data_IF_976077470020
#
_entry.id   IF_976077470020
#
_cell.length_a   1.000
_cell.length_b   1.000
_cell.length_c   1.000
_cell.angle_alpha   90.00
_cell.angle_beta   90.00
_cell.angle_gamma   90.00
#
_symmetry.space_group_name_H-M   'P 1'
#
loop_
_entity.id
_entity.type
_entity.pdbx_description
1 polymer ?
#
# COMPACT_ATOMS: atom_id res chain seq x y z
N UNK A 1 1.52 23.62 -19.66
CA UNK A 1 0.52 22.40 -20.34
C UNK A 1 1.37 21.93 -21.12
N UNK A 2 1.91 20.42 -20.18
CA UNK A 2 2.21 19.60 -20.85
C UNK A 2 1.08 18.42 -21.74
N UNK A 3 1.43 18.16 -22.84
CA UNK A 3 0.01 17.05 -23.49
C UNK A 3 0.33 15.61 -22.41
N UNK A 4 1.14 15.27 -21.66
CA UNK A 4 1.38 14.52 -20.94
C UNK A 4 0.83 14.48 -19.41
N UNK A 5 0.40 15.60 -19.17
CA UNK A 5 0.46 16.10 -17.79
C UNK A 5 -0.60 15.04 -17.32
N UNK A 6 -0.96 14.57 -16.13
CA UNK A 6 -1.87 14.24 -15.21
C UNK A 6 -2.32 14.88 -14.19
N UNK A 7 -3.62 14.76 -14.06
CA UNK A 7 -4.19 15.17 -12.55
C UNK A 7 -4.93 14.43 -11.91
N UNK A 8 -4.35 13.97 -10.38
CA UNK A 8 -5.34 12.85 -9.91
C UNK A 8 -5.26 13.59 -8.75
N UNK A 9 -6.48 13.26 -8.14
CA UNK A 9 -6.67 13.82 -6.33
C UNK A 9 -6.90 12.40 -5.72
N UNK A 10 -6.58 12.75 -4.38
CA UNK A 10 -6.61 11.74 -3.48
C UNK A 10 -7.49 12.56 -2.59
N UNK A 11 -8.67 12.31 -2.36
CA UNK A 11 -9.17 13.20 -0.99
C UNK A 11 -10.31 12.22 0.28
N UNK A 12 -10.67 12.84 0.72
CA UNK A 12 -11.76 11.91 1.80
C UNK A 12 -13.15 12.59 0.99
N UNK A 13 -13.98 11.04 0.93
CA UNK A 13 -15.75 11.35 0.71
C UNK A 13 -16.33 12.51 0.64
N UNK A 14 -16.09 13.43 2.11
CA UNK A 14 -16.90 14.29 1.90
C UNK A 14 -16.30 15.63 0.99
N UNK A 15 -15.32 15.52 0.62
CA UNK A 15 -14.84 16.49 -0.65
C UNK A 15 -15.28 16.50 -2.16
N UNK A 16 -15.95 15.08 -2.64
CA UNK A 16 -15.89 14.31 -3.98
C UNK A 16 -16.94 16.05 -4.58
N UNK A 17 -17.79 16.54 -3.48
CA UNK A 17 -18.52 17.30 -4.67
C UNK A 17 -17.56 18.47 -5.10
N UNK A 18 -16.64 19.04 -3.90
CA UNK A 18 -15.95 20.15 -4.34
C UNK A 18 -14.62 19.75 -5.01
N UNK A 19 -14.16 18.35 -5.47
CA UNK A 19 -13.23 18.25 -6.32
C UNK A 19 -14.00 17.24 -7.74
N UNK A 20 -14.62 16.74 -7.59
CA UNK A 20 -15.85 15.92 -8.67
C UNK A 20 -17.02 16.85 -9.69
N UNK A 21 -17.50 17.79 -8.93
CA UNK A 21 -17.58 19.14 -9.48
C UNK A 21 -17.28 20.24 -9.87
N UNK A 22 -17.51 20.33 -8.65
CA UNK A 22 -16.57 22.43 -8.47
C UNK A 22 -15.61 22.80 -9.32
N UNK A 23 -14.63 21.98 -8.38
CA UNK A 23 -12.88 22.24 -9.28
C UNK A 23 -13.31 22.23 -10.27
N UNK A 24 -13.79 21.06 -10.93
CA UNK A 24 -13.54 20.70 -12.49
C UNK A 24 -14.48 21.87 -13.34
N UNK A 25 -15.47 22.47 -12.84
CA UNK A 25 -16.62 23.62 -13.56
C UNK A 25 -15.46 24.85 -13.60
N UNK A 26 -15.28 25.13 -12.32
CA UNK A 26 -13.96 26.37 -12.33
C UNK A 26 -12.88 25.88 -13.42
N UNK A 27 -12.05 25.23 -13.47
CA UNK A 27 -11.34 24.67 -14.39
C UNK A 27 -11.53 25.18 -16.20
N UNK A 28 -12.46 24.20 -16.05
CA UNK A 28 -13.65 24.73 -17.83
C UNK A 28 -13.73 25.98 -17.90
N UNK A 29 -14.48 26.34 -16.66
CA UNK A 29 -15.18 27.61 -17.36
C UNK A 29 -13.84 28.80 -17.61
N UNK A 30 -13.12 28.52 -16.35
CA UNK A 30 -11.41 29.94 -16.62
C UNK A 30 -11.15 29.70 -18.18
N UNK A 31 -11.24 27.73 -18.65
CA UNK A 31 -10.16 27.55 -20.27
C UNK A 31 -8.84 27.73 -19.58
N UNK A 32 -8.01 26.53 -20.30
CA UNK A 32 -6.38 26.70 -20.24
C UNK A 32 -6.19 25.61 -19.11
N UNK A 33 -6.77 24.76 -18.73
CA UNK A 33 -6.28 24.28 -17.58
C UNK A 33 -6.54 22.85 -17.84
N UNK A 34 -6.16 21.29 -17.83
CA UNK A 34 -6.51 20.11 -17.49
C UNK A 34 -7.15 19.85 -16.51
N UNK A 35 -8.22 19.20 -16.92
CA UNK A 35 -9.55 18.07 -15.73
C UNK A 35 -8.74 17.36 -15.23
N UNK A 36 -8.89 16.74 -13.92
CA UNK A 36 -8.86 15.76 -13.01
C UNK A 36 -9.10 14.22 -14.12
N UNK A 37 -8.20 13.79 -14.52
CA UNK A 37 -8.14 12.15 -14.94
C UNK A 37 -8.70 11.38 -14.17
N UNK A 38 -8.38 11.27 -12.88
CA UNK A 38 -9.00 10.74 -11.78
C UNK A 38 -8.86 11.26 -10.16
N UNK A 39 -9.90 11.09 -9.70
CA UNK A 39 -10.36 11.41 -8.26
C UNK A 39 -10.76 9.98 -7.50
N UNK A 40 -9.33 9.51 -6.74
CA UNK A 40 -9.72 8.47 -5.72
C UNK A 40 -9.86 9.39 -4.42
N UNK A 41 -11.30 8.95 -4.08
CA UNK A 41 -12.18 8.94 -2.72
C UNK A 41 -12.12 8.13 -1.98
N UNK A 42 -11.46 8.22 -0.62
CA UNK A 42 -11.32 7.22 0.45
C UNK A 42 -13.11 7.40 1.26
N UNK A 43 -13.47 6.42 1.71
CA UNK A 43 -13.97 6.20 3.15
C UNK A 43 -13.52 7.18 4.02
N UNK A 44 -14.05 6.96 5.50
CA UNK A 44 -13.30 7.04 6.59
C UNK A 44 -12.68 5.79 7.15
N UNK A 45 -11.51 6.59 7.52
CA UNK A 45 -10.32 5.62 8.94
C UNK A 45 -10.83 5.78 10.28
N UNK A 46 -11.31 5.24 11.06
CA UNK A 46 -11.44 5.36 12.27
C UNK A 46 -10.50 5.03 13.04
N UNK A 47 -10.13 5.36 14.32
CA UNK A 47 -9.43 5.12 15.77
C UNK A 47 -9.91 4.26 16.46
N UNK A 48 -9.35 2.63 17.04
CA UNK A 48 -9.92 2.20 17.98
C UNK A 48 -11.85 2.34 18.16
N UNK A 49 -12.46 2.16 17.02
CA UNK A 49 -13.38 1.96 16.60
C UNK A 49 -14.07 3.47 17.16
N UNK A 50 -13.48 4.88 17.42
CA UNK A 50 -14.14 6.23 17.26
C UNK A 50 -13.37 7.04 16.07
N UNK A 51 -14.05 8.17 15.83
CA UNK A 51 -13.97 8.85 14.21
C UNK A 51 -12.69 9.94 15.39
N UNK A 52 -11.39 9.75 14.21
CA UNK A 52 -9.87 10.42 14.73
C UNK A 52 -10.45 12.22 14.82
N UNK A 53 -10.30 12.65 15.76
CA UNK A 53 -10.20 13.80 15.57
C UNK A 53 -9.41 14.49 16.17
N UNK A 54 -8.78 15.60 15.71
CA UNK A 54 -7.88 16.77 15.82
C UNK A 54 -8.12 17.73 17.30
N UNK A 55 -9.41 17.99 17.17
CA UNK A 55 -10.13 18.91 18.32
C UNK A 55 -10.62 18.21 19.41
N UNK A 56 -10.44 16.51 19.68
CA UNK A 56 -10.29 16.00 20.83
C UNK A 56 -9.19 15.15 21.23
N UNK A 57 -7.99 15.32 20.51
CA UNK A 57 -7.07 14.84 20.28
C UNK A 57 -6.94 13.54 20.61
N UNK A 58 -7.51 12.80 19.38
CA UNK A 58 -8.07 11.81 19.38
C UNK A 58 -7.78 11.56 18.15
N UNK A 59 -6.24 11.06 17.92
CA UNK A 59 -5.34 10.46 16.68
C UNK A 59 -4.27 9.66 17.34
N UNK A 60 -3.31 9.27 16.39
CA UNK A 60 -1.96 8.87 16.27
C UNK A 60 -1.70 9.91 15.65
N UNK A 61 -0.53 10.76 16.30
CA UNK A 61 0.27 11.90 15.49
C UNK A 61 2.10 10.93 15.16
N UNK A 62 2.10 11.29 13.89
CA UNK A 62 2.98 10.87 13.45
C UNK A 62 4.46 11.17 13.82
N UNK A 63 4.46 12.71 14.28
CA UNK A 63 5.64 12.72 15.18
C UNK A 63 6.19 12.08 16.46
N UNK A 64 4.93 11.84 17.23
CA UNK A 64 5.06 11.05 18.38
C UNK A 64 5.31 9.41 18.11
N UNK A 65 4.16 8.54 16.91
CA UNK A 65 4.44 7.56 16.51
C UNK A 65 5.96 7.22 16.11
N UNK A 66 6.78 8.37 15.69
CA UNK A 66 8.51 8.11 15.03
C UNK A 66 9.19 8.32 16.19
N UNK A 67 8.78 8.22 17.20
CA UNK A 67 9.39 9.09 18.64
C UNK A 67 9.34 7.52 19.01
N UNK A 68 8.44 6.78 19.32
CA UNK A 68 8.06 6.12 20.48
C UNK A 68 8.61 4.59 19.55
N UNK A 69 8.17 4.55 18.45
CA UNK A 69 8.93 3.14 17.72
C UNK A 69 9.53 3.36 16.45
N UNK A 70 11.08 3.59 16.58
CA UNK A 70 12.10 3.86 15.82
C UNK A 70 11.90 3.08 14.82
N UNK A 71 12.02 2.99 13.43
CA UNK A 71 12.41 2.11 12.36
C UNK A 71 11.26 1.23 12.28
N UNK A 72 10.02 1.71 12.87
CA UNK A 72 8.85 1.09 12.60
C UNK A 72 7.81 1.98 11.14
N UNK A 73 8.87 2.66 10.62
CA UNK A 73 7.83 3.34 9.64
C UNK A 73 7.10 2.68 8.81
N UNK A 74 7.38 1.49 8.28
CA UNK A 74 7.38 0.74 6.70
C UNK A 74 6.62 -0.40 7.33
N UNK A 75 6.62 -0.89 8.84
CA UNK A 75 5.27 -1.50 9.53
C UNK A 75 4.00 -0.33 9.11
N UNK A 76 3.94 0.47 9.61
CA UNK A 76 3.17 1.91 9.83
C UNK A 76 2.38 2.38 8.38
N UNK A 77 3.04 2.05 7.29
CA UNK A 77 2.49 1.86 5.92
C UNK A 77 2.10 1.12 5.40
N UNK A 78 2.70 -0.17 5.77
CA UNK A 78 2.02 -1.25 5.05
C UNK A 78 0.57 -2.01 5.95
N UNK A 79 -0.16 -1.40 7.72
CA UNK A 79 -0.59 -1.32 7.97
C UNK A 79 -2.05 -0.37 8.13
N UNK A 80 -1.52 0.64 7.27
CA UNK A 80 -2.20 1.69 7.00
C UNK A 80 -3.19 0.88 5.55
N UNK A 81 -2.18 0.74 4.40
CA UNK A 81 -2.51 0.41 2.90
C UNK A 81 -3.02 -0.73 3.27
N UNK A 82 -2.77 -1.66 4.24
CA UNK A 82 -3.86 -3.03 4.17
C UNK A 82 -5.27 -2.82 4.52
N UNK A 83 -5.50 -1.38 5.72
CA UNK A 83 -6.88 -1.02 6.37
C UNK A 83 -7.24 -0.10 5.42
N UNK A 84 -5.94 0.90 4.55
CA UNK A 84 -6.69 1.74 3.13
C UNK A 84 -8.62 1.53 2.76
N UNK A 85 -9.58 2.27 3.46
CA UNK A 85 -10.79 2.45 3.67
C UNK A 85 -10.94 3.00 1.58
N UNK A 86 -10.59 2.17 1.14
CA UNK A 86 -11.02 2.31 -0.33
C UNK A 86 -12.00 2.43 -1.10
N UNK A 87 -13.39 1.16 -0.12
CA UNK A 87 -14.42 0.70 -0.24
C UNK A 87 -15.55 1.21 0.56
N UNK A 88 -15.11 1.20 1.61
CA UNK A 88 -16.06 1.07 2.64
C UNK A 88 -15.37 1.90 4.09
N UNK A 89 -15.73 2.58 5.03
CA UNK A 89 -14.91 2.53 6.65
C UNK A 89 -14.20 1.61 6.97
N UNK A 90 -13.07 2.25 7.54
CA UNK A 90 -12.18 0.98 8.06
C UNK A 90 -11.74 1.76 9.59
N UNK A 91 -11.28 0.48 10.07
CA UNK A 91 -10.70 1.23 11.56
C UNK A 91 -8.97 0.54 12.07
N UNK A 92 -8.60 1.46 12.08
CA UNK A 92 -6.61 1.38 12.92
C UNK A 92 -7.35 1.01 14.45
N UNK A 93 -6.40 -0.45 15.04
CA UNK A 93 -6.50 -0.43 16.16
C UNK A 93 -5.05 -1.05 16.17
N UNK A 94 -4.55 -0.66 17.64
CA UNK A 94 -2.45 -0.79 17.87
C UNK A 94 -2.97 -2.44 17.72
N UNK A 95 -4.08 -3.60 18.27
CA UNK A 95 -4.09 -4.16 18.02
C UNK A 95 -4.16 -5.74 16.77
N UNK A 96 -4.48 -4.57 15.76
CA UNK A 96 -4.37 -5.26 14.27
C UNK A 96 -3.09 -4.85 13.49
N UNK A 97 -2.99 -3.99 14.35
CA UNK A 97 -1.18 -3.12 13.84
C UNK A 97 -0.47 -4.42 14.47
N UNK A 98 -0.40 -4.62 15.70
CA UNK A 98 0.06 -5.88 16.21
C UNK A 98 0.43 -7.28 15.56
N UNK A 99 -0.82 -7.58 15.54
CA UNK A 99 -1.88 -8.80 15.22
C UNK A 99 -0.62 -9.03 13.22
N UNK A 100 -1.08 -7.56 12.59
CA UNK A 100 -0.37 -7.41 11.39
C UNK A 100 0.91 -8.04 11.05
N UNK A 101 1.86 -6.95 11.86
CA UNK A 101 3.44 -7.01 12.21
C UNK A 101 3.88 -8.72 12.59
N UNK A 102 3.13 -9.22 13.17
CA UNK A 102 3.90 -10.42 13.73
C UNK A 102 3.51 -11.66 12.96
N UNK A 103 2.11 -11.28 12.61
CA UNK A 103 2.12 -12.87 11.16
C UNK A 103 2.07 -12.75 10.07
N UNK A 104 1.72 -11.54 9.75
CA UNK A 104 2.29 -11.24 7.88
C UNK A 104 3.42 -10.41 7.92
N UNK A 105 4.69 -9.50 8.31
CA UNK A 105 5.27 -9.28 8.31
C UNK A 105 6.97 -10.52 8.79
N UNK A 106 6.92 -10.74 9.83
CA UNK A 106 7.47 -12.05 10.78
C UNK A 106 7.48 -12.85 10.24
N UNK A 107 6.04 -13.13 10.60
CA UNK A 107 5.94 -15.09 10.39
C UNK A 107 5.75 -15.15 8.76
N UNK A 108 5.28 -14.51 8.11
CA UNK A 108 5.31 -14.93 6.27
C UNK A 108 6.35 -14.17 6.08
N UNK A 109 6.44 -13.16 5.63
CA UNK A 109 7.56 -12.51 4.57
C UNK A 109 9.13 -12.69 5.04
N UNK A 110 9.21 -12.30 7.00
CA UNK A 110 10.45 -12.34 7.05
C UNK A 110 11.30 -13.56 7.65
N UNK A 111 10.36 -14.84 7.68
CA UNK A 111 10.27 -16.14 7.82
C UNK A 111 10.87 -17.19 6.42
N UNK A 112 10.21 -16.59 5.40
CA UNK A 112 10.65 -16.45 3.66
C UNK A 112 12.24 -15.90 3.59
N UNK A 113 12.56 -14.70 4.40
CA UNK A 113 13.57 -14.31 4.05
C UNK A 113 14.91 -15.20 4.61
N UNK A 114 14.11 -14.95 6.18
CA UNK A 114 15.32 -15.72 6.83
C UNK A 114 15.42 -17.09 6.66
N UNK A 115 14.98 -17.94 6.16
CA UNK A 115 15.15 -19.26 5.73
C UNK A 115 15.87 -19.29 4.64
N UNK A 116 15.67 -18.47 3.54
CA UNK A 116 16.21 -18.56 2.52
C UNK A 116 17.92 -18.12 2.64
N UNK A 117 18.23 -17.46 3.29
CA UNK A 117 18.89 -16.62 3.75
C UNK A 117 20.33 -17.73 4.43
N UNK A 118 19.66 -18.56 5.60
CA UNK A 118 19.84 -19.54 6.27
C UNK A 118 20.06 -20.66 5.51
N UNK A 119 19.59 -21.02 4.61
CA UNK A 119 19.74 -22.53 3.54
C UNK A 119 21.17 -21.64 2.56
N UNK A 120 21.30 -20.65 2.35
CA UNK A 120 22.37 -20.29 1.48
C UNK A 120 23.66 -19.94 2.31
N UNK A 121 23.43 -19.34 3.43
CA UNK A 121 24.67 -19.87 4.59
C UNK A 121 25.26 -21.31 5.00
N UNK A 122 23.86 -21.90 4.74
CA UNK A 122 24.29 -23.39 5.30
C UNK A 122 24.98 -24.48 3.98
N UNK A 123 24.66 -24.31 3.03
CA UNK A 123 25.04 -25.35 2.11
C UNK A 123 26.06 -24.42 0.85
N UNK A 124 25.71 -22.87 0.58
CA UNK A 124 27.07 -22.28 0.33
C UNK A 124 27.49 -21.41 0.64
N UNK A 125 28.19 -21.94 1.98
CA UNK A 125 28.38 -20.09 3.06
C UNK A 125 28.09 -18.86 2.41
N UNK A 126 26.79 -18.59 1.77
CA UNK A 126 26.23 -17.19 2.07
C UNK A 126 26.89 -16.75 0.62
N UNK A 127 26.98 -17.76 -0.08
CA UNK A 127 27.35 -17.12 -1.51
C UNK A 127 25.98 -18.24 -2.46
N UNK A 128 25.76 -17.14 -3.28
CA UNK A 128 24.50 -17.65 -4.21
C UNK A 128 25.61 -18.70 -5.24
N UNK A 129 24.65 -19.83 -5.35
CA UNK A 129 25.06 -20.43 -6.50
C UNK A 129 24.80 -20.13 -7.96
N UNK A 130 25.62 -20.94 -8.53
CA UNK A 130 25.45 -20.71 -10.07
C UNK A 130 23.92 -21.29 -10.54
N UNK A 131 22.91 -20.83 -11.15
CA UNK A 131 22.25 -21.50 -11.61
C UNK A 131 22.23 -22.39 -12.45
N UNK A 132 22.19 -23.23 -12.34
CA UNK A 132 21.91 -25.01 -13.17
C UNK A 132 20.46 -25.11 -14.36
N UNK A 133 20.49 -25.96 -14.84
CA UNK A 133 19.00 -26.39 -15.68
C UNK A 133 18.05 -25.71 -14.79
N UNK A 134 17.75 -25.20 -15.19
CA UNK A 134 15.64 -24.70 -15.08
C UNK A 134 14.91 -26.31 -15.28
N UNK A 135 14.05 -26.76 -14.08
CA UNK A 135 13.59 -27.81 -13.95
C UNK A 135 11.66 -27.06 -14.48
N UNK A 136 11.07 -27.70 -14.84
CA UNK A 136 9.71 -27.01 -15.29
C UNK A 136 8.65 -26.33 -13.32
N UNK A 137 8.81 -26.94 -12.99
CA UNK A 137 8.61 -25.77 -11.56
C UNK A 137 9.29 -24.31 -11.50
N UNK A 138 10.56 -24.41 -11.75
CA UNK A 138 11.46 -23.17 -11.77
C UNK A 138 11.03 -22.20 -12.57
N UNK A 139 10.61 -22.49 -13.88
CA UNK A 139 10.00 -21.86 -15.19
C UNK A 139 8.77 -21.43 -14.37
N UNK A 140 7.96 -22.56 -13.92
CA UNK A 140 6.73 -21.66 -13.60
C UNK A 140 6.69 -20.74 -12.73
N UNK A 141 7.89 -20.83 -11.55
CA UNK A 141 7.97 -20.19 -10.70
C UNK A 141 7.96 -18.74 -10.78
N UNK A 142 8.88 -18.15 -11.51
CA UNK A 142 9.62 -17.44 -12.40
C UNK A 142 7.86 -16.67 -13.63
N UNK A 143 7.42 -17.63 -14.09
CA UNK A 143 6.41 -17.25 -14.83
C UNK A 143 5.10 -15.86 -13.32
N UNK A 144 4.98 -16.84 -12.51
CA UNK A 144 4.40 -16.60 -11.19
C UNK A 144 4.76 -15.20 -11.28
N UNK A 145 5.79 -15.35 -10.78
CA UNK A 145 6.61 -13.82 -10.13
C UNK A 145 5.93 -12.98 -11.64
N UNK A 146 6.30 -13.12 -12.57
CA UNK A 146 6.00 -12.11 -13.87
C UNK A 146 4.64 -11.52 -14.00
N UNK A 147 3.57 -12.52 -13.76
CA UNK A 147 2.08 -12.54 -13.41
C UNK A 147 1.90 -11.41 -12.59
N UNK A 148 2.18 -11.76 -11.01
CA UNK A 148 2.04 -11.24 -10.33
C UNK A 148 2.32 -9.69 -10.60
N UNK A 149 3.83 -9.07 -10.89
CA UNK A 149 4.25 -8.40 -10.84
C UNK A 149 3.07 -7.43 -12.31
N UNK A 150 2.61 -7.95 -13.02
CA UNK A 150 2.17 -7.04 -14.03
C UNK A 150 0.44 -6.81 -13.47
N UNK A 151 0.21 -8.16 -12.48
CA UNK A 151 -1.43 -7.38 -12.05
C UNK A 151 -1.10 -6.43 -10.79
N UNK A 152 0.11 -6.84 -10.47
CA UNK A 152 0.64 -5.38 -9.06
C UNK A 152 0.26 -4.13 -9.73
N UNK A 153 1.05 -4.16 -10.44
CA UNK A 153 1.38 -2.93 -11.74
C UNK A 153 -0.25 -2.20 -11.99
N UNK A 154 -1.26 -3.12 -12.79
CA UNK A 154 -2.27 -2.50 -12.95
C UNK A 154 -3.28 -2.00 -11.68
N UNK A 155 -3.18 -3.10 -10.57
CA UNK A 155 -3.60 -2.33 -9.81
C UNK A 155 -3.14 -1.16 -8.99
N UNK A 156 -1.74 -0.66 -8.92
CA UNK A 156 -0.86 0.56 -8.53
C UNK A 156 -1.80 1.74 -10.01
N UNK A 157 -1.82 1.55 -11.04
CA UNK A 157 -2.27 2.31 -11.82
C UNK A 157 -3.51 2.51 -11.49
N UNK A 158 -4.74 1.48 -11.45
CA UNK A 158 -6.00 2.10 -10.88
C UNK A 158 -6.51 2.48 -9.78
N UNK A 159 -4.90 2.79 -8.95
CA UNK A 159 -5.07 3.09 -7.14
C UNK A 159 -5.91 2.02 -6.25
N UNK A 160 -5.69 0.75 -6.81
CA UNK A 160 -6.40 -0.36 -5.81
C UNK A 160 -5.04 -0.73 -5.15
N UNK A 161 -4.43 0.06 -3.96
CA UNK A 161 -3.68 -0.20 -3.03
C UNK A 161 -3.11 -1.93 -1.92
N UNK A 162 -4.60 -1.79 -1.43
CA UNK A 162 -4.75 -2.63 -0.85
C UNK A 162 -4.48 -4.52 -1.43
N UNK A 163 -5.27 -4.41 -2.76
CA UNK A 163 -4.84 -5.46 -3.81
C UNK A 163 -3.98 -5.83 -4.47
N UNK A 164 -3.05 -4.63 -4.51
CA UNK A 164 -1.62 -4.28 -5.16
C UNK A 164 -0.66 -5.37 -3.75
N UNK A 165 -1.09 -4.63 -2.76
CA UNK A 165 -0.40 -5.30 -1.29
C UNK A 165 -0.80 -6.65 -1.40
N UNK A 166 -2.02 -7.54 -1.48
CA UNK A 166 -2.34 -8.50 -0.91
C UNK A 166 -1.55 -9.38 -2.38
N UNK A 167 -1.69 -9.28 -3.36
CA UNK A 167 -1.03 -9.54 -4.33
C UNK A 167 0.54 -10.48 -4.19
N UNK A 168 1.15 -9.38 -4.18
CA UNK A 168 2.47 -9.12 -2.97
C UNK A 168 2.56 -9.96 -1.85
N UNK A 169 1.86 -10.29 -1.05
CA UNK A 169 1.71 -11.07 -0.04
C UNK A 169 1.46 -12.25 -0.20
N UNK A 170 0.95 -12.88 -1.47
CA UNK A 170 0.56 -14.35 -1.50
C UNK A 170 1.31 -15.43 -2.47
N UNK A 171 2.63 -14.13 -3.20
CA UNK A 171 3.50 -14.48 -3.59
C UNK A 171 4.58 -15.35 -3.20
#
# INVERSE_FOLDING_TARGET
KDEDTRLVHFIGKDNIVFHCLIFPTMLKAHGGYILPDNVSANEFLNLENDKISTSRNWAVWLHEYLADLPGKQDVLRYVLTANAPETKDNNFTWKDFQERNNSELVAIYGNFVNRALQLTKKYWNGIVPACGELADVDIAAINEFTDVKEKVEQYLDAFKFREAQKECMNL
#
